data_IF_785301332120
#
_entry.id   IF_785301332120
#
_cell.length_a   1.000
_cell.length_b   1.000
_cell.length_c   1.000
_cell.angle_alpha   90.00
_cell.angle_beta   90.00
_cell.angle_gamma   90.00
#
_symmetry.space_group_name_H-M   'P 1'
#
loop_
_entity.id
_entity.type
_entity.pdbx_description
1 polymer ?
#
# COMPACT_ATOMS: atom_id res chain seq x y z
N UNK A 1 -35.74 2.61 -12.39
CA UNK A 1 -35.06 2.51 -10.66
C UNK A 1 -34.34 3.74 -10.38
N UNK A 2 -34.50 4.15 -9.58
CA UNK A 2 -33.36 5.56 -8.93
C UNK A 2 -32.62 4.37 -7.79
N UNK A 3 -31.10 5.15 -8.44
CA UNK A 3 -29.99 4.74 -7.10
C UNK A 3 -29.20 6.06 -6.75
N UNK A 4 -29.26 6.22 -5.53
CA UNK A 4 -28.42 7.25 -5.00
C UNK A 4 -26.83 7.08 -5.12
N UNK A 5 -25.92 8.09 -4.75
CA UNK A 5 -24.38 7.55 -4.79
C UNK A 5 -24.60 7.26 -3.15
N UNK A 6 -23.95 6.85 -2.57
CA UNK A 6 -24.09 6.32 -1.24
C UNK A 6 -22.82 5.22 -1.21
N UNK A 7 -22.71 5.09 0.37
CA UNK A 7 -21.36 3.60 0.54
C UNK A 7 -21.79 2.78 -0.58
N UNK A 8 -23.47 2.08 -0.24
CA UNK A 8 -23.45 0.46 -0.85
C UNK A 8 -23.55 0.94 -2.21
N UNK A 9 -23.44 1.77 -2.51
CA UNK A 9 -22.72 2.00 -4.34
C UNK A 9 -21.49 1.70 -4.17
N UNK A 10 -21.05 2.45 -3.85
CA UNK A 10 -19.46 1.66 -3.51
C UNK A 10 -19.11 0.63 -3.46
N UNK A 11 -19.31 -0.04 -2.30
CA UNK A 11 -19.96 -1.38 -2.15
C UNK A 11 -19.76 -2.28 -3.36
N UNK A 12 -20.93 -1.80 -4.36
CA UNK A 12 -21.68 -2.56 -4.82
C UNK A 12 -20.52 -2.58 -6.06
N UNK A 13 -19.78 -1.43 -6.41
CA UNK A 13 -18.72 -1.11 -7.73
C UNK A 13 -17.32 -1.12 -7.45
N UNK A 14 -17.04 -2.02 -6.17
CA UNK A 14 -15.51 -2.16 -5.51
C UNK A 14 -14.57 -2.42 -6.44
N UNK A 15 -15.06 -3.70 -7.10
CA UNK A 15 -14.58 -4.60 -8.04
C UNK A 15 -13.63 -3.92 -9.30
N UNK A 16 -14.84 -3.09 -9.79
CA UNK A 16 -14.90 -2.17 -10.85
C UNK A 16 -13.52 -0.81 -10.22
N UNK A 17 -13.91 -0.33 -9.27
CA UNK A 17 -12.98 0.95 -8.86
C UNK A 17 -11.54 1.04 -8.87
N UNK A 18 -10.87 -0.76 -8.12
CA UNK A 18 -9.97 -1.16 -7.80
C UNK A 18 -8.95 -1.96 -8.61
N UNK A 19 -10.03 -2.69 -9.65
CA UNK A 19 -9.17 -3.64 -10.50
C UNK A 19 -8.21 -2.72 -11.22
N UNK A 20 -8.24 -1.77 -12.08
CA UNK A 20 -7.23 -1.34 -12.98
C UNK A 20 -5.78 -0.85 -11.98
N UNK A 21 -6.02 -0.40 -11.02
CA UNK A 21 -4.95 0.14 -10.19
C UNK A 21 -4.37 -1.67 -9.61
N UNK A 22 -5.07 -2.34 -9.47
CA UNK A 22 -4.24 -3.62 -8.71
C UNK A 22 -3.42 -4.23 -10.09
N UNK A 23 -3.79 -3.89 -11.67
CA UNK A 23 -3.23 -4.03 -12.91
C UNK A 23 -2.31 -3.56 -13.08
N UNK A 24 -2.57 -2.22 -13.28
CA UNK A 24 -1.52 -1.17 -12.98
C UNK A 24 -0.15 -1.23 -12.30
N UNK A 25 -0.33 -1.63 -10.61
CA UNK A 25 0.91 -2.07 -10.05
C UNK A 25 1.49 -3.22 -10.57
N UNK A 26 0.78 -4.29 -10.67
CA UNK A 26 1.25 -5.55 -11.21
C UNK A 26 1.71 -5.63 -12.18
N UNK A 27 1.28 -4.51 -13.57
CA UNK A 27 2.24 -4.63 -14.74
C UNK A 27 3.18 -3.62 -14.36
N UNK A 28 3.57 -3.24 -13.71
CA UNK A 28 4.52 -2.48 -13.60
C UNK A 28 5.80 -2.80 -13.87
N UNK A 29 7.17 -2.24 -14.67
CA UNK A 29 8.13 -2.70 -15.09
C UNK A 29 9.22 -3.25 -13.76
N UNK A 30 9.77 -3.85 -13.92
CA UNK A 30 10.31 -4.65 -13.08
C UNK A 30 11.79 -5.28 -13.35
N UNK A 31 13.41 -5.24 -12.27
CA UNK A 31 14.20 -5.36 -12.55
C UNK A 31 14.24 -6.52 -13.08
N UNK A 32 15.13 -7.12 -14.17
CA UNK A 32 15.15 -8.73 -14.94
C UNK A 32 13.90 -9.04 -14.74
N UNK A 33 12.54 -8.31 -14.87
CA UNK A 33 11.49 -9.32 -15.16
C UNK A 33 11.00 -10.50 -13.70
N UNK A 34 12.18 -9.86 -12.54
CA UNK A 34 11.70 -10.63 -11.23
C UNK A 34 10.97 -9.81 -10.99
N UNK A 35 9.14 -10.90 -10.13
CA UNK A 35 8.56 -10.03 -9.00
C UNK A 35 8.74 -10.60 -7.68
N UNK A 36 9.36 -9.49 -7.02
CA UNK A 36 9.61 -9.53 -5.42
C UNK A 36 8.61 -9.00 -4.90
N UNK A 37 7.36 -8.72 -5.32
CA UNK A 37 6.23 -7.92 -4.65
C UNK A 37 4.71 -8.72 -4.74
N UNK A 38 4.41 -8.24 -3.84
CA UNK A 38 3.15 -8.80 -2.99
C UNK A 38 2.11 -7.75 -3.39
N UNK A 39 0.97 -7.74 -3.69
CA UNK A 39 -0.32 -6.78 -3.37
C UNK A 39 -1.73 -7.62 -3.05
N UNK A 40 -1.95 -6.75 -2.13
CA UNK A 40 -3.27 -7.19 -1.25
C UNK A 40 -4.10 -5.95 -1.12
N UNK A 41 -5.78 -5.61 -1.81
CA UNK A 41 -6.75 -5.77 -1.38
C UNK A 41 -7.42 -5.54 -0.36
N UNK A 42 -7.24 -4.74 0.80
CA UNK A 42 -8.78 -5.01 1.76
C UNK A 42 -9.25 -4.14 1.84
N UNK A 43 -10.57 -4.38 2.65
CA UNK A 43 -11.78 -3.56 2.61
C UNK A 43 -12.68 -4.00 3.74
N UNK A 44 -13.90 -3.61 4.03
CA UNK A 44 -14.80 -4.23 4.94
C UNK A 44 -14.36 -4.34 6.66
N UNK A 45 -14.62 -5.14 6.96
CA UNK A 45 -13.43 -5.69 8.09
C UNK A 45 -12.36 -5.21 8.49
N UNK A 46 -11.47 -6.21 7.51
CA UNK A 46 -9.93 -6.29 7.59
C UNK A 46 -9.14 -4.86 7.35
N UNK A 47 -10.29 -3.91 6.81
CA UNK A 47 -9.73 -2.32 6.78
C UNK A 47 -9.85 -1.95 8.28
N UNK A 48 -10.97 -2.18 8.67
CA UNK A 48 -11.34 -1.71 10.16
C UNK A 48 -10.51 -2.06 11.24
N UNK A 49 -9.78 -3.56 11.49
CA UNK A 49 -8.67 -4.09 11.85
C UNK A 49 -7.45 -3.60 11.79
N UNK A 50 -7.37 -3.32 10.84
CA UNK A 50 -6.09 -2.37 9.90
C UNK A 50 -6.35 -0.73 10.98
N UNK A 51 -6.99 -0.19 10.81
CA UNK A 51 -7.33 1.24 11.24
C UNK A 51 -6.76 1.22 12.80
N UNK A 52 -7.45 0.22 13.52
CA UNK A 52 -7.50 -0.73 14.86
C UNK A 52 -6.32 -0.95 15.45
N UNK A 53 -5.30 -1.60 14.27
CA UNK A 53 -3.80 -1.76 15.03
C UNK A 53 -3.28 -0.50 14.79
N UNK A 54 -3.23 0.40 13.38
CA UNK A 54 -2.25 1.79 13.61
C UNK A 54 -2.77 2.81 14.97
N UNK A 55 -4.02 2.74 15.66
CA UNK A 55 -4.23 3.29 17.16
C UNK A 55 -3.52 2.27 17.65
N UNK A 56 -3.41 1.37 18.01
CA UNK A 56 -2.99 0.42 18.88
C UNK A 56 -1.13 0.49 19.11
N UNK A 57 -0.08 0.68 17.46
CA UNK A 57 0.92 1.05 17.36
C UNK A 57 1.11 2.58 17.57
N UNK A 58 0.21 3.56 17.21
CA UNK A 58 0.26 4.92 17.50
C UNK A 58 0.32 5.13 19.53
N UNK A 59 -0.30 4.45 20.35
CA UNK A 59 -0.49 4.37 21.97
C UNK A 59 1.06 4.01 22.01
N UNK A 60 1.33 2.37 21.39
CA UNK A 60 2.85 1.62 21.84
C UNK A 60 3.73 3.03 21.77
N UNK A 61 4.27 3.47 20.32
CA UNK A 61 5.18 4.48 20.24
C UNK A 61 5.43 5.73 20.47
N UNK A 62 4.22 6.09 21.04
CA UNK A 62 4.09 7.97 21.07
C UNK A 62 3.84 8.55 19.71
N UNK A 63 3.23 7.71 18.72
CA UNK A 63 3.34 8.45 17.51
C UNK A 63 1.91 8.92 16.98
N UNK A 64 1.14 10.24 17.26
CA UNK A 64 -0.05 10.54 17.11
C UNK A 64 -0.48 10.53 15.70
N UNK A 65 0.57 10.72 14.73
CA UNK A 65 0.10 10.83 13.14
C UNK A 65 -0.08 9.17 12.48
N UNK A 66 -0.22 8.20 13.50
CA UNK A 66 -0.76 6.68 12.79
C UNK A 66 -1.87 7.26 13.16
N UNK A 67 -2.67 7.33 14.52
CA UNK A 67 -3.83 7.89 14.49
C UNK A 67 -4.63 8.24 14.33
N UNK A 68 -4.05 9.78 13.30
CA UNK A 68 -4.04 10.68 12.45
C UNK A 68 -4.88 9.90 11.20
N UNK A 69 -3.63 8.93 10.81
CA UNK A 69 -3.86 8.11 9.49
C UNK A 69 -5.09 7.38 9.70
N UNK A 70 -5.37 6.44 10.68
CA UNK A 70 -6.12 5.15 10.97
C UNK A 70 -7.33 6.26 10.46
N UNK A 71 -7.70 7.21 10.96
CA UNK A 71 -9.22 7.70 10.69
C UNK A 71 -9.13 7.79 8.83
N UNK A 72 -8.22 8.50 8.39
CA UNK A 72 -8.16 8.39 6.99
C UNK A 72 -8.69 7.03 6.16
N UNK A 73 -7.85 5.94 7.20
CA UNK A 73 -7.97 4.19 6.30
C UNK A 73 -10.06 4.00 6.75
N UNK A 74 -10.40 4.60 8.07
CA UNK A 74 -11.59 3.58 8.48
C UNK A 74 -12.40 4.90 7.57
N UNK A 75 -12.66 6.08 6.92
CA UNK A 75 -13.29 7.00 5.62
C UNK A 75 -12.81 6.19 4.40
N UNK A 76 -11.71 5.68 4.12
CA UNK A 76 -11.50 5.20 3.07
C UNK A 76 -12.48 4.12 2.48
N UNK A 77 -13.11 3.74 1.56
CA UNK A 77 -13.94 2.48 1.04
C UNK A 77 -12.82 0.76 0.97
N UNK A 78 -11.79 1.29 0.43
CA UNK A 78 -10.84 0.06 0.39
C UNK A 78 -9.39 0.89 0.53
N UNK A 79 -8.17 -0.24 0.47
CA UNK A 79 -6.81 0.10 1.02
C UNK A 79 -6.30 -1.25 0.31
N UNK A 80 -5.15 -0.63 -0.67
CA UNK A 80 -4.33 -1.39 -1.69
C UNK A 80 -3.08 -1.35 -0.62
N UNK A 81 -2.70 -2.24 -0.16
CA UNK A 81 -1.44 -2.82 0.18
C UNK A 81 -0.34 -3.45 -1.03
N UNK A 82 0.99 -2.95 -0.92
CA UNK A 82 1.89 -2.92 -1.76
C UNK A 82 3.29 -3.40 -0.86
N UNK A 83 3.73 -4.98 -0.65
CA UNK A 83 4.67 -5.14 0.16
C UNK A 83 5.99 -6.06 -1.25
N UNK A 84 7.26 -5.84 -0.47
CA UNK A 84 8.33 -6.56 -1.73
C UNK A 84 9.27 -7.09 -0.37
N UNK A 85 10.14 -8.19 -0.45
CA UNK A 85 10.92 -9.07 -0.50
C UNK A 85 12.24 -8.50 -0.34
N UNK A 86 13.24 -9.01 0.41
CA UNK A 86 14.85 -8.90 0.28
C UNK A 86 15.63 -9.55 -0.54
N UNK A 87 14.90 -9.97 -1.41
CA UNK A 87 15.73 -10.89 -2.34
C UNK A 87 16.71 -10.40 -3.42
N UNK A 88 17.84 -10.79 -3.32
CA UNK A 88 19.05 -10.43 -4.16
C UNK A 88 18.81 -10.47 -5.80
N UNK A 89 19.02 -9.22 -6.55
CA UNK A 89 19.27 -9.19 -7.95
C UNK A 89 19.81 -10.20 -8.80
N UNK A 90 21.45 -10.17 -8.38
CA UNK A 90 22.09 -11.30 -8.54
C UNK A 90 23.38 -10.35 -9.43
N UNK A 91 22.91 -8.98 -9.83
CA UNK A 91 23.81 -8.44 -10.87
C UNK A 91 25.33 -7.65 -10.04
N UNK A 92 25.32 -7.57 -8.84
CA UNK A 92 26.61 -7.46 -7.94
C UNK A 92 26.42 -5.90 -8.39
N UNK A 93 26.07 -5.44 -8.51
CA UNK A 93 25.94 -3.67 -9.11
C UNK A 93 27.02 -2.55 -8.00
N UNK A 94 26.30 -2.98 -6.83
CA UNK A 94 27.23 -2.28 -5.76
C UNK A 94 25.42 -0.87 -4.93
N UNK A 95 24.85 -0.68 -5.67
CA UNK A 95 23.98 0.20 -5.57
C UNK A 95 23.44 0.32 -3.97
N UNK A 96 23.31 -0.98 -3.99
CA UNK A 96 22.69 -1.07 -2.00
C UNK A 96 23.54 -0.97 -0.75
N UNK A 97 25.00 -0.79 -1.29
CA UNK A 97 26.12 -0.11 -0.27
C UNK A 97 27.06 -1.53 -0.19
N UNK A 98 26.72 -2.34 -1.05
CA UNK A 98 27.60 -4.05 -0.62
C UNK A 98 28.55 -4.21 -1.61
N UNK A 99 29.60 -4.79 -1.61
CA UNK A 99 30.41 -4.93 -2.83
C UNK A 99 29.51 -6.15 -4.11
N UNK A 100 28.74 -7.31 -3.46
CA UNK A 100 28.76 -8.13 -4.08
C UNK A 100 27.41 -8.57 -3.78
N UNK A 101 26.35 -9.46 -4.40
CA UNK A 101 25.14 -9.52 -3.67
C UNK A 101 24.77 -10.58 -2.43
N UNK A 102 26.23 -11.71 -2.36
CA UNK A 102 26.29 -12.36 -1.54
C UNK A 102 26.61 -12.07 -0.37
N UNK A 103 27.29 -10.60 -0.38
CA UNK A 103 27.85 -9.99 0.92
C UNK A 103 26.55 -9.22 1.58
N UNK A 104 25.24 -9.04 0.75
CA UNK A 104 24.18 -8.32 1.19
C UNK A 104 23.16 -8.76 2.47
N UNK A 105 23.06 -8.71 3.65
CA UNK A 105 22.16 -9.39 4.84
C UNK A 105 20.76 -9.69 4.45
N UNK A 106 20.10 -10.61 5.07
CA UNK A 106 18.96 -10.93 4.52
C UNK A 106 18.06 -9.29 5.31
N UNK A 107 18.33 -8.31 5.85
CA UNK A 107 17.95 -7.95 6.55
C UNK A 107 17.71 -6.12 5.75
N UNK A 108 18.74 -6.09 4.60
CA UNK A 108 18.82 -4.92 4.01
C UNK A 108 18.33 -5.30 3.06
N UNK A 109 17.69 -4.16 1.96
CA UNK A 109 16.93 -4.51 0.89
C UNK A 109 17.41 -3.88 -0.57
N UNK A 110 17.32 -5.05 -1.46
CA UNK A 110 18.26 -4.93 -2.87
C UNK A 110 17.36 -3.08 -3.32
N UNK A 111 18.42 -2.45 -3.95
CA UNK A 111 17.84 -1.50 -4.44
C UNK A 111 16.87 -1.29 -5.16
N UNK A 112 16.69 -2.68 -6.52
CA UNK A 112 16.04 -2.63 -6.98
C UNK A 112 13.83 -3.28 -6.45
N UNK A 113 14.53 -3.46 -5.24
CA UNK A 113 12.66 -4.13 -4.93
C UNK A 113 12.36 -3.25 -4.50
N UNK A 114 13.04 -2.33 -4.10
CA UNK A 114 12.49 -0.77 -3.17
C UNK A 114 12.20 0.08 -4.59
N UNK A 115 13.08 0.14 -5.71
CA UNK A 115 12.72 0.45 -6.91
C UNK A 115 11.55 0.12 -7.44
N UNK A 116 11.48 -1.00 -7.41
CA UNK A 116 10.55 -1.75 -8.50
C UNK A 116 9.30 -1.77 -7.53
N UNK A 117 9.18 -1.33 -6.24
CA UNK A 117 7.96 -1.11 -5.38
C UNK A 117 7.43 0.12 -5.94
N UNK A 118 8.19 1.23 -5.71
CA UNK A 118 7.96 2.64 -5.96
C UNK A 118 7.57 2.87 -7.32
N UNK A 119 8.03 2.33 -8.61
CA UNK A 119 7.35 2.15 -9.92
C UNK A 119 5.80 1.47 -9.78
N UNK A 120 5.44 0.05 -8.89
CA UNK A 120 4.19 -0.38 -8.76
C UNK A 120 3.48 0.47 -8.00
N UNK A 121 3.95 1.41 -7.04
CA UNK A 121 3.12 2.56 -6.38
C UNK A 121 2.46 3.33 -7.50
N UNK A 122 3.67 3.71 -7.99
CA UNK A 122 3.30 5.07 -8.77
C UNK A 122 2.49 4.48 -9.75
N UNK A 123 2.88 3.84 -10.30
CA UNK A 123 1.15 3.49 -11.60
C UNK A 123 0.23 3.01 -10.62
N UNK A 124 0.29 2.55 -9.78
CA UNK A 124 -1.59 2.04 -9.17
C UNK A 124 -1.89 3.83 -8.67
N UNK A 125 -1.34 5.07 -8.07
CA UNK A 125 -1.36 6.29 -7.89
C UNK A 125 -2.26 7.08 -8.82
N UNK A 126 -1.39 6.50 -10.34
CA UNK A 126 -1.55 7.48 -11.09
C UNK A 126 -3.06 6.65 -12.03
N UNK A 127 -3.22 5.23 -11.96
CA UNK A 127 -4.32 5.65 -12.58
C UNK A 127 -6.06 5.35 -11.36
N UNK A 128 -5.25 5.65 -10.03
CA UNK A 128 -6.32 6.39 -9.63
C UNK A 128 -6.59 7.72 -9.28
N UNK A 129 -5.56 8.58 -9.85
CA UNK A 129 -5.71 9.55 -10.50
C UNK A 129 -7.01 9.70 -11.86
N UNK A 130 -6.39 9.12 -12.48
CA UNK A 130 -7.22 8.74 -13.55
C UNK A 130 -8.66 8.96 -13.46
N UNK A 131 -8.79 7.70 -12.67
CA UNK A 131 -10.40 7.38 -12.11
C UNK A 131 -10.76 8.73 -10.73
N UNK A 132 -9.76 9.25 -10.84
CA UNK A 132 -10.30 10.66 -9.39
C UNK A 132 -10.97 10.31 -8.21
N UNK A 133 -10.41 8.83 -7.84
CA UNK A 133 -9.84 8.26 -6.54
C UNK A 133 -8.93 8.73 -5.84
N UNK A 134 -9.62 9.66 -4.71
CA UNK A 134 -8.64 10.36 -3.50
C UNK A 134 -7.96 9.07 -3.23
N UNK A 135 -6.72 9.67 -3.01
CA UNK A 135 -5.64 8.63 -1.94
C UNK A 135 -4.53 9.63 -1.73
N UNK A 136 -3.97 8.41 -0.84
CA UNK A 136 -2.07 9.07 -0.23
C UNK A 136 -1.10 7.75 0.23
N UNK A 137 -0.17 7.64 -0.23
CA UNK A 137 0.91 6.85 0.28
C UNK A 137 1.36 6.49 1.57
N UNK A 138 0.90 5.78 2.55
CA UNK A 138 1.42 5.73 3.63
C UNK A 138 1.74 4.53 4.19
N UNK A 139 3.07 4.84 4.71
CA UNK A 139 4.21 3.66 5.35
C UNK A 139 3.49 3.18 7.00
N UNK A 140 2.11 4.47 7.17
CA UNK A 140 1.86 3.97 9.10
C UNK A 140 0.91 2.75 8.54
N UNK A 141 0.10 2.71 7.66
CA UNK A 141 -1.27 1.76 7.46
C UNK A 141 -0.30 0.58 6.94
N UNK A 142 0.78 0.70 6.66
CA UNK A 142 2.30 -0.43 5.79
C UNK A 142 2.79 -1.08 7.31
N UNK A 143 2.94 -0.24 8.09
CA UNK A 143 3.77 -1.13 9.00
C UNK A 143 2.34 -1.75 9.88
N UNK A 144 1.39 -1.25 9.99
CA UNK A 144 0.09 -1.88 10.96
C UNK A 144 -0.31 -3.50 10.51
N UNK A 145 -0.03 -3.25 8.63
CA UNK A 145 -0.73 -4.13 8.20
C UNK A 145 0.80 -5.69 7.79
N UNK A 146 1.50 -5.36 8.30
CA UNK A 146 2.96 -6.43 8.46
C UNK A 146 2.50 -6.83 10.45
N UNK A 147 2.06 -5.89 10.95
CA UNK A 147 2.03 -6.69 12.20
C UNK A 147 0.63 -7.42 11.95
N UNK A 148 -0.30 -7.29 11.62
CA UNK A 148 -1.61 -8.38 11.61
C UNK A 148 -1.57 -9.42 10.62
N UNK A 149 -0.26 -9.29 9.31
CA UNK A 149 0.09 -11.00 8.75
C UNK A 149 -0.54 -10.61 7.67
N UNK A 150 -1.76 -9.70 6.97
CA UNK A 150 -1.95 -9.57 6.10
C UNK A 150 -1.05 -10.38 4.17
N UNK A 151 0.27 -10.36 4.47
CA UNK A 151 0.88 -10.88 3.43
C UNK A 151 1.06 -12.29 3.82
N UNK A 152 1.26 -13.33 2.68
CA UNK A 152 1.56 -14.62 2.22
C UNK A 152 2.38 -14.86 3.10
N UNK A 153 3.67 -13.68 1.80
CA UNK A 153 5.54 -13.94 2.27
C UNK A 153 5.76 -13.06 3.25
N UNK A 154 6.45 -12.97 3.70
CA UNK A 154 7.42 -11.99 4.37
C UNK A 154 7.54 -11.04 3.82
N UNK A 155 7.11 -9.78 3.98
CA UNK A 155 7.16 -8.57 3.85
C UNK A 155 7.77 -7.53 4.31
N UNK A 156 9.05 -7.50 4.30
CA UNK A 156 9.76 -6.37 5.17
C UNK A 156 9.11 -4.59 4.92
N UNK A 157 9.14 -4.64 4.05
CA UNK A 157 8.91 -2.78 3.31
C UNK A 157 7.29 -3.10 2.96
N UNK A 158 6.48 -2.43 3.38
CA UNK A 158 5.18 -2.44 3.00
C UNK A 158 4.55 -1.21 3.08
N UNK A 159 3.86 -0.30 1.79
CA UNK A 159 2.97 0.81 2.23
C UNK A 159 1.77 0.33 1.68
N UNK A 160 0.94 1.31 2.40
CA UNK A 160 -0.82 1.70 1.59
C UNK A 160 -1.00 2.46 0.86
N UNK A 161 -2.12 2.07 0.54
CA UNK A 161 -2.92 3.28 -0.51
C UNK A 161 -4.26 3.42 -0.49
N UNK A 162 -4.72 3.83 0.97
CA UNK A 162 -6.40 4.34 0.97
C UNK A 162 -6.47 4.71 -0.44
N UNK A 163 -8.21 4.33 -0.60
CA UNK A 163 -9.01 4.70 -1.60
C UNK A 163 -10.30 5.65 -0.97
N UNK A 164 -10.55 7.01 -1.44
CA UNK A 164 -11.94 7.59 -1.01
C UNK A 164 -12.64 8.05 -2.42
N UNK A 165 -13.89 7.96 -2.43
CA UNK A 165 -14.77 8.87 -3.49
C UNK A 165 -15.66 9.72 -2.68
N UNK A 166 -15.33 10.14 -1.42
CA UNK A 166 -15.84 10.97 -0.52
C UNK A 166 -16.07 12.72 -1.32
N UNK A 167 -17.29 13.25 -0.88
CA UNK A 167 -17.51 14.51 -1.44
C UNK A 167 -16.09 15.71 -1.55
N UNK A 168 -15.41 15.32 -0.07
CA UNK A 168 -14.05 16.07 0.02
C UNK A 168 -13.20 15.27 0.16
N UNK A 169 -12.09 15.69 -0.06
CA UNK A 169 -10.64 14.76 0.23
C UNK A 169 -10.37 14.95 1.85
N UNK A 170 -10.43 13.52 2.14
CA UNK A 170 -10.31 13.63 3.70
C UNK A 170 -8.63 13.02 3.93
N UNK A 171 -7.74 12.80 2.77
CA UNK A 171 -5.94 12.89 3.06
C UNK A 171 -5.74 14.19 3.24
N UNK A 172 -5.98 15.39 2.30
CA UNK A 172 -5.78 16.97 2.41
C UNK A 172 -6.39 17.73 3.87
N UNK A 173 -7.90 16.98 4.61
CA UNK A 173 -8.65 17.66 5.59
C UNK A 173 -7.80 18.59 6.34
N UNK A 174 -8.07 19.89 6.46
CA UNK A 174 -7.41 20.53 7.76
C UNK A 174 -8.75 20.80 8.67
N UNK A 175 -8.20 19.83 9.88
CA UNK A 175 -8.56 20.19 11.13
C UNK A 175 -8.11 20.86 12.15
#
# INVERSE_FOLDING_TARGET
MIRKFDTHWVEEHLTSLVSPLLIAAQTAPKGRGINTLEIVLVNGAEKDALADKMDEISRRISAPFFSRDAQNIRHSFAVILIGTDHSVRGLNCGYCGYACCEEKPDTSPCVFNVTDLGIAMGSAVSTAMQLKLDNRILYSAGKAAGELGFFTKNMPIIFAIPLSVSEKNIFFDRK
#
